data_IF_585018878235
#
_entry.id   IF_585018878235
#
_cell.length_a   1.000
_cell.length_b   1.000
_cell.length_c   1.000
_cell.angle_alpha   90.00
_cell.angle_beta   90.00
_cell.angle_gamma   90.00
#
_symmetry.space_group_name_H-M   'P 1'
#
loop_
_entity.id
_entity.type
_entity.pdbx_description
1 polymer ?
#
# COMPACT_ATOMS: atom_id res chain seq x y z
N UNK A 1 -22.44 6.18 -6.01
CA UNK A 1 -21.15 6.79 -5.76
C UNK A 1 -21.08 7.43 -7.00
N UNK A 2 -21.40 8.79 -7.54
CA UNK A 2 -20.39 9.48 -8.71
C UNK A 2 -19.14 10.13 -8.56
N UNK A 3 -18.80 10.53 -9.37
CA UNK A 3 -17.26 11.18 -9.67
C UNK A 3 -17.08 12.52 -8.60
N UNK A 4 -18.54 13.65 -8.61
CA UNK A 4 -18.08 14.46 -7.94
C UNK A 4 -18.51 14.06 -6.14
N UNK A 5 -19.08 12.78 -5.66
CA UNK A 5 -18.92 12.13 -4.46
C UNK A 5 -17.42 11.27 -3.87
N UNK A 6 -16.98 11.40 -5.17
CA UNK A 6 -15.50 10.96 -4.84
C UNK A 6 -14.74 11.86 -4.49
N UNK A 7 -14.62 12.61 -5.16
CA UNK A 7 -13.77 13.76 -5.22
C UNK A 7 -13.92 14.90 -3.77
N UNK A 8 -15.38 15.12 -3.13
CA UNK A 8 -15.68 15.49 -2.25
C UNK A 8 -15.40 14.78 -1.09
N UNK A 9 -15.64 13.98 -0.61
CA UNK A 9 -15.12 12.98 0.12
C UNK A 9 -13.32 12.92 0.37
N UNK A 10 -12.40 12.51 -0.95
CA UNK A 10 -11.30 12.51 -0.60
C UNK A 10 -11.12 14.25 0.26
N UNK A 11 -11.63 15.08 -0.51
CA UNK A 11 -11.25 16.24 -0.41
C UNK A 11 -11.51 17.08 1.22
N UNK A 12 -12.63 16.54 1.17
CA UNK A 12 -12.78 16.67 2.95
C UNK A 12 -12.14 16.12 4.15
N UNK A 13 -11.73 14.46 3.58
CA UNK A 13 -10.92 14.31 4.30
C UNK A 13 -9.71 14.36 4.82
N UNK A 14 -9.21 15.72 3.67
CA UNK A 14 -7.80 15.94 3.50
C UNK A 14 -6.99 15.04 3.44
N UNK A 15 -7.03 13.98 2.27
CA UNK A 15 -6.54 12.90 2.13
C UNK A 15 -4.96 13.40 1.52
N UNK A 16 -3.97 12.68 2.02
CA UNK A 16 -2.77 13.25 1.20
C UNK A 16 -2.72 13.16 -0.03
N UNK A 17 -3.10 11.68 -0.57
CA UNK A 17 -3.31 11.29 -2.18
C UNK A 17 -4.43 10.61 -2.39
N UNK A 18 -5.01 10.89 -3.83
CA UNK A 18 -6.02 9.95 -3.94
C UNK A 18 -5.41 8.77 -5.24
N UNK A 19 -5.99 7.67 -5.80
CA UNK A 19 -5.80 6.38 -6.43
C UNK A 19 -6.86 6.54 -6.71
N UNK A 20 -7.40 6.35 -7.35
CA UNK A 20 -8.75 5.72 -8.25
C UNK A 20 -8.11 4.44 -9.43
N UNK A 21 -8.84 2.90 -8.87
CA UNK A 21 -8.14 1.85 -9.41
C UNK A 21 -9.26 1.57 -10.59
N UNK A 22 -8.45 1.03 -11.61
CA UNK A 22 -9.89 1.15 -12.97
C UNK A 22 -9.40 -0.14 -13.91
N UNK A 23 -10.08 -0.72 -14.37
CA UNK A 23 -9.97 -1.45 -15.93
C UNK A 23 -10.72 -1.00 -16.88
N UNK A 24 -10.06 -0.99 -18.24
CA UNK A 24 -10.46 -0.58 -19.07
C UNK A 24 -11.46 -1.00 -19.91
N UNK A 25 -11.76 -0.81 -21.00
CA UNK A 25 -12.44 -1.20 -22.41
C UNK A 25 -12.08 -0.54 -23.65
N UNK A 26 -12.48 -0.92 -24.78
CA UNK A 26 -12.20 -0.42 -26.02
C UNK A 26 -10.78 -1.12 -26.60
N UNK A 27 -10.84 -2.74 -27.20
CA UNK A 27 -9.92 -2.95 -27.77
C UNK A 27 -8.51 -2.96 -27.52
N UNK A 28 -8.10 -2.67 -26.21
CA UNK A 28 -6.60 -2.44 -26.08
C UNK A 28 -6.22 -3.75 -25.04
N UNK A 29 -4.80 -4.33 -24.53
CA UNK A 29 -4.40 -5.02 -23.81
C UNK A 29 -2.95 -4.39 -23.02
N UNK A 30 -2.99 -4.68 -21.92
CA UNK A 30 -1.95 -4.11 -20.97
C UNK A 30 -2.19 -2.59 -19.85
N UNK A 31 -1.29 -2.55 -19.29
CA UNK A 31 -1.12 -1.01 -18.19
C UNK A 31 -0.86 -0.16 -18.42
N UNK A 32 -2.06 0.93 -18.10
CA UNK A 32 -1.75 2.56 -18.24
C UNK A 32 -1.97 3.09 -17.19
N UNK A 33 -1.62 4.60 -16.88
CA UNK A 33 -2.14 5.11 -15.83
C UNK A 33 -2.28 6.93 -16.15
N UNK A 34 -2.40 7.64 -15.83
CA UNK A 34 -3.32 9.10 -16.18
C UNK A 34 -3.11 10.11 -14.78
N UNK A 35 -2.66 11.26 -14.99
CA UNK A 35 -2.66 12.11 -14.43
C UNK A 35 -3.54 13.40 -14.75
N UNK A 36 -3.32 14.48 -14.15
CA UNK A 36 -4.78 15.77 -14.66
C UNK A 36 -3.13 16.51 -15.57
N UNK A 37 -3.40 17.11 -16.97
CA UNK A 37 -2.63 17.66 -17.88
C UNK A 37 -1.92 18.60 -17.12
N UNK A 38 -0.76 19.01 -17.56
CA UNK A 38 0.13 20.26 -17.02
C UNK A 38 0.79 19.91 -15.72
N UNK A 39 0.36 18.75 -14.53
CA UNK A 39 0.75 18.96 -13.24
C UNK A 39 2.38 18.35 -13.19
N UNK A 40 2.82 18.85 -12.51
CA UNK A 40 4.67 18.73 -12.47
C UNK A 40 4.36 17.35 -11.15
N UNK A 41 5.85 17.94 -10.02
CA UNK A 41 6.16 16.76 -8.95
C UNK A 41 4.80 17.94 -7.42
N UNK A 42 4.44 16.84 -6.96
CA UNK A 42 4.62 15.63 -6.51
C UNK A 42 4.13 14.41 -7.65
N UNK A 43 3.30 14.83 -7.91
CA UNK A 43 1.91 13.73 -8.60
C UNK A 43 2.57 13.34 -9.69
N UNK A 44 3.69 13.56 -10.70
CA UNK A 44 4.34 12.86 -11.70
C UNK A 44 5.69 12.10 -11.40
N UNK A 45 6.20 12.44 -9.97
CA UNK A 45 7.01 11.68 -9.49
C UNK A 45 6.57 10.41 -8.81
N UNK A 46 5.15 10.29 -8.08
CA UNK A 46 3.90 9.21 -7.58
C UNK A 46 3.76 8.73 -8.84
N UNK A 47 3.77 9.22 -10.11
CA UNK A 47 3.08 8.09 -10.85
C UNK A 47 4.43 7.73 -11.86
N UNK A 48 5.43 8.30 -12.08
CA UNK A 48 6.62 7.73 -12.33
C UNK A 48 6.87 6.12 -11.37
N UNK A 49 7.16 6.23 -9.92
CA UNK A 49 7.10 5.34 -8.99
C UNK A 49 6.26 4.35 -9.24
N UNK A 50 4.36 4.15 -9.34
CA UNK A 50 3.65 3.84 -9.31
C UNK A 50 3.67 2.99 -10.30
N UNK A 51 3.82 3.38 -11.66
CA UNK A 51 3.76 2.75 -12.65
C UNK A 51 5.01 1.69 -12.64
N UNK A 52 6.04 2.03 -12.67
CA UNK A 52 7.18 1.19 -12.63
C UNK A 52 6.66 0.20 -11.18
N UNK A 53 6.70 0.00 -10.69
CA UNK A 53 6.30 -1.08 -9.59
C UNK A 53 5.07 -1.75 -10.08
N UNK A 54 4.39 -1.29 -10.46
CA UNK A 54 2.53 -1.90 -11.02
C UNK A 54 3.14 -3.17 -12.06
N UNK A 55 3.80 -2.22 -13.04
CA UNK A 55 4.86 -3.02 -14.18
C UNK A 55 5.54 -4.40 -13.86
N UNK A 56 6.59 -3.94 -12.70
CA UNK A 56 7.35 -5.11 -12.61
C UNK A 56 6.67 -6.37 -11.90
N UNK A 57 5.67 -5.80 -10.73
CA UNK A 57 4.91 -6.96 -10.10
C UNK A 57 4.00 -7.65 -10.97
N UNK A 58 3.25 -7.24 -11.61
CA UNK A 58 2.41 -7.67 -12.88
C UNK A 58 2.37 -8.28 -13.73
N UNK A 59 3.66 -7.93 -14.51
CA UNK A 59 4.03 -8.36 -16.26
C UNK A 59 3.93 -8.54 -17.22
N UNK A 60 2.70 -7.12 -16.63
CA UNK A 60 1.58 -6.45 -17.90
C UNK A 60 2.29 -5.53 -18.84
N UNK A 61 2.36 -5.82 -19.76
CA UNK A 61 2.39 -4.72 -20.80
C UNK A 61 2.36 -3.50 -20.61
N UNK A 62 3.99 -2.71 -20.07
CA UNK A 62 3.13 -1.30 -20.26
C UNK A 62 2.86 -0.06 -21.69
N UNK A 63 1.62 0.65 -21.50
CA UNK A 63 1.18 1.53 -22.75
C UNK A 63 1.62 2.91 -22.13
N UNK A 64 2.42 3.50 -21.18
CA UNK A 64 2.68 4.79 -20.89
C UNK A 64 2.16 4.94 -19.80
N UNK A 65 2.57 6.27 -19.09
CA UNK A 65 2.46 7.34 -18.62
C UNK A 65 1.21 8.26 -19.19
N UNK A 66 -0.01 8.34 -18.87
CA UNK A 66 -0.20 9.47 -19.55
C UNK A 66 -1.28 10.42 -18.79
N UNK A 67 -1.23 11.47 -19.53
CA UNK A 67 -1.92 12.91 -18.81
C UNK A 67 -3.61 13.16 -19.65
N UNK A 68 -4.76 13.13 -18.78
CA UNK A 68 -6.24 12.79 -19.20
C UNK A 68 -6.77 14.06 -18.30
N UNK A 69 -7.73 14.83 -18.99
CA UNK A 69 -9.06 15.55 -18.10
C UNK A 69 -10.42 14.97 -17.44
N UNK A 70 -10.17 13.80 -16.79
CA UNK A 70 -10.92 13.29 -15.77
C UNK A 70 -10.80 13.89 -14.28
N UNK A 71 -12.43 14.01 -13.89
CA UNK A 71 -13.08 14.20 -12.97
C UNK A 71 -12.32 14.38 -11.85
N UNK A 72 -11.76 13.20 -11.48
CA UNK A 72 -11.41 12.64 -10.00
C UNK A 72 -10.08 13.12 -10.19
N UNK A 73 -9.44 13.61 -11.67
CA UNK A 73 -8.01 14.21 -11.54
C UNK A 73 -8.06 15.67 -11.31
N UNK A 74 -9.39 16.18 -11.53
CA UNK A 74 -9.25 17.68 -11.88
C UNK A 74 -9.90 18.09 -10.62
N UNK A 75 -11.05 17.54 -9.99
CA UNK A 75 -11.34 17.85 -9.16
C UNK A 75 -11.26 17.62 -7.96
N UNK A 76 -9.52 17.22 -7.49
CA UNK A 76 -9.38 16.61 -6.54
C UNK A 76 -8.09 17.67 -5.97
N UNK A 77 -7.76 17.92 -4.69
CA UNK A 77 -7.44 18.82 -4.23
C UNK A 77 -5.74 18.36 -3.38
N UNK A 78 -5.65 17.20 -3.61
CA UNK A 78 -4.26 16.85 -3.68
C UNK A 78 -3.90 15.90 -4.71
N UNK A 79 -2.84 15.37 -4.63
CA UNK A 79 -2.17 14.98 -5.96
C UNK A 79 -2.65 13.08 -6.40
N UNK A 80 -3.39 12.97 -7.47
CA UNK A 80 -4.39 12.14 -7.90
C UNK A 80 -4.06 11.40 -8.98
N UNK A 81 -4.26 10.09 -9.18
CA UNK A 81 -3.85 9.21 -10.37
C UNK A 81 -5.10 8.18 -10.70
N UNK A 82 -5.05 7.92 -11.91
CA UNK A 82 -6.04 6.25 -11.97
C UNK A 82 -4.93 5.80 -12.31
N UNK A 83 -5.12 4.15 -12.42
CA UNK A 83 -4.20 3.31 -13.15
C UNK A 83 -5.31 2.68 -13.69
N UNK A 84 -4.77 1.78 -15.00
CA UNK A 84 -5.98 1.06 -15.73
C UNK A 84 -5.70 -0.29 -15.70
N UNK A 85 -5.74 -1.11 -14.96
CA UNK A 85 -5.01 -2.40 -14.88
C UNK A 85 -5.33 -3.53 -15.60
N UNK A 86 -5.42 -3.44 -17.05
CA UNK A 86 -5.75 -4.19 -18.29
C UNK A 86 -6.99 -3.47 -18.65
N UNK A 87 -7.76 -4.64 -20.13
CA UNK A 87 -8.50 -4.70 -20.64
C UNK A 87 -9.81 -5.50 -20.44
N UNK A 88 -11.10 -4.98 -20.38
CA UNK A 88 -11.95 -6.29 -19.43
C UNK A 88 -12.36 -7.00 -20.66
N UNK A 89 -13.04 -6.47 -22.15
CA UNK A 89 -13.30 -6.51 -23.19
C UNK A 89 -11.53 -7.42 -24.11
N UNK A 90 -10.60 -7.51 -23.14
CA UNK A 90 -9.62 -8.31 -24.10
C UNK A 90 -9.66 -9.52 -23.62
N UNK A 91 -9.81 -10.92 -24.13
CA UNK A 91 -10.23 -12.27 -23.67
C UNK A 91 -9.05 -12.35 -22.79
N UNK A 92 -7.12 -12.39 -23.09
CA UNK A 92 -6.26 -12.26 -21.99
C UNK A 92 -5.81 -11.49 -20.88
N UNK A 93 -6.16 -10.56 -20.97
CA UNK A 93 -6.49 -9.76 -20.17
C UNK A 93 -7.39 -9.69 -19.10
N UNK A 94 -8.72 -10.21 -19.67
CA UNK A 94 -9.70 -10.52 -18.51
C UNK A 94 -9.49 -12.00 -17.79
N UNK A 95 -8.75 -13.26 -18.59
CA UNK A 95 -8.46 -14.12 -18.22
C UNK A 95 -7.38 -14.03 -16.96
N UNK A 96 -5.96 -12.86 -16.91
CA UNK A 96 -5.33 -12.72 -15.97
C UNK A 96 -6.08 -11.65 -14.60
N UNK A 97 -7.47 -10.96 -14.88
CA UNK A 97 -7.99 -10.29 -14.00
C UNK A 97 -8.73 -11.43 -12.97
N UNK A 98 -9.35 -12.14 -13.90
CA UNK A 98 -9.82 -13.64 -12.74
C UNK A 98 -8.94 -14.72 -12.17
N UNK A 99 -7.47 -14.08 -12.12
CA UNK A 99 -6.68 -14.80 -11.39
C UNK A 99 -6.60 -14.26 -10.31
N UNK A 100 -6.78 -14.96 -9.35
CA UNK A 100 -6.26 -14.21 -7.66
C UNK A 100 -4.86 -13.99 -7.28
N UNK A 101 -3.81 -14.71 -7.84
CA UNK A 101 -2.87 -14.56 -7.78
C UNK A 101 -2.29 -12.89 -8.89
N UNK A 102 -2.79 -12.68 -9.87
CA UNK A 102 -2.84 -11.87 -10.83
C UNK A 102 -3.17 -10.62 -9.51
N UNK A 103 -4.49 -10.53 -9.18
CA UNK A 103 -4.96 -9.71 -8.59
C UNK A 103 -4.17 -9.18 -7.31
N UNK A 104 -3.68 -10.25 -6.62
CA UNK A 104 -2.52 -10.09 -5.70
C UNK A 104 -1.39 -9.60 -5.68
N UNK A 105 -0.79 -10.07 -6.90
CA UNK A 105 0.39 -9.33 -7.72
C UNK A 105 0.08 -7.73 -8.19
N UNK A 106 -0.97 -7.52 -8.84
CA UNK A 106 -1.70 -6.09 -8.39
C UNK A 106 -1.87 -5.21 -7.79
N UNK A 107 -2.61 -5.64 -7.17
CA UNK A 107 -2.38 -5.17 -5.13
C UNK A 107 -0.92 -4.88 -4.70
N UNK A 108 0.03 -5.90 -4.67
CA UNK A 108 1.38 -5.41 -4.65
C UNK A 108 2.06 -4.33 -5.35
N UNK A 109 1.72 -4.65 -6.15
CA UNK A 109 2.10 -3.04 -7.19
C UNK A 109 1.83 -1.75 -6.74
N UNK A 110 0.76 -1.60 -6.70
CA UNK A 110 -0.19 -0.15 -5.92
C UNK A 110 0.49 -0.15 -4.47
N UNK A 111 0.35 -1.20 -3.97
CA UNK A 111 0.95 -0.61 -2.20
C UNK A 111 2.20 -0.57 -2.34
N UNK A 112 2.74 -1.39 -2.86
CA UNK A 112 4.62 -0.99 -2.84
C UNK A 112 4.90 0.55 -3.36
N UNK A 113 4.33 0.43 -4.86
CA UNK A 113 4.40 1.67 -5.64
C UNK A 113 4.02 3.09 -4.65
N UNK A 114 2.56 3.07 -3.78
CA UNK A 114 2.61 4.17 -2.98
C UNK A 114 3.40 4.54 -1.71
N UNK A 115 4.00 3.12 -0.95
CA UNK A 115 4.74 3.08 -0.07
C UNK A 115 6.30 3.94 -0.26
N UNK A 116 6.56 3.68 -1.52
CA UNK A 116 8.11 4.10 -2.12
C UNK A 116 7.67 5.65 -2.64
N UNK A 117 6.70 5.92 -3.05
CA UNK A 117 6.44 7.50 -3.56
C UNK A 117 6.33 8.06 -2.10
N UNK A 118 5.75 7.66 -0.95
CA UNK A 118 5.88 8.34 0.24
C UNK A 118 6.76 8.40 1.33
N UNK A 119 7.45 7.42 0.61
CA UNK A 119 9.05 7.24 1.57
C UNK A 119 8.60 6.49 3.22
N UNK A 120 7.52 5.48 2.90
CA UNK A 120 6.61 4.65 3.97
C UNK A 120 7.75 3.87 4.35
N UNK A 121 8.00 3.80 5.64
CA UNK A 121 8.87 2.71 6.35
C UNK A 121 7.71 1.49 6.72
N UNK A 122 8.38 0.33 6.08
CA UNK A 122 7.49 -0.50 6.82
C UNK A 122 7.86 -0.90 7.87
N UNK A 123 6.38 -0.80 8.76
CA UNK A 123 6.61 -1.39 9.99
C UNK A 123 6.47 -2.20 10.44
N UNK A 124 7.45 -2.73 11.74
CA UNK A 124 7.93 -4.22 11.63
C UNK A 124 6.41 -5.02 12.08
N UNK A 125 6.25 -5.72 12.10
CA UNK A 125 5.19 -6.38 12.67
C UNK A 125 5.42 -7.09 13.73
N UNK A 126 4.53 -7.00 14.97
CA UNK A 126 4.62 -7.31 15.82
C UNK A 126 5.34 -8.54 16.23
N UNK A 127 5.97 -8.92 16.92
CA UNK A 127 6.92 -10.33 17.00
C UNK A 127 5.99 -10.69 18.77
N UNK A 128 5.20 -11.77 19.32
CA UNK A 128 5.09 -12.38 20.22
C UNK A 128 5.78 -13.73 20.69
N UNK A 129 6.18 -13.58 21.62
CA UNK A 129 6.44 -14.95 22.30
C UNK A 129 5.34 -15.76 23.87
N UNK A 130 5.51 -16.70 23.57
CA UNK A 130 4.79 -17.53 24.74
C UNK A 130 5.38 -17.80 26.07
N UNK A 131 5.28 -16.75 26.75
CA UNK A 131 6.34 -17.49 27.98
C UNK A 131 6.52 -18.75 29.12
N UNK A 132 7.48 -18.93 28.38
CA UNK A 132 7.79 -19.95 29.29
C UNK A 132 8.17 -20.14 31.03
N UNK A 133 7.99 -21.16 31.74
CA UNK A 133 8.89 -21.05 33.32
C UNK A 133 10.10 -20.61 32.66
N UNK A 134 10.14 -19.90 34.31
CA UNK A 134 12.11 -19.73 34.49
C UNK A 134 12.28 -18.34 33.36
N UNK A 135 11.56 -17.65 32.58
CA UNK A 135 11.73 -17.31 31.58
C UNK A 135 11.82 -15.31 32.23
N UNK A 136 12.59 -14.82 31.87
CA UNK A 136 12.68 -13.19 32.66
C UNK A 136 12.86 -12.11 30.91
N UNK A 137 12.25 -11.53 30.91
CA UNK A 137 11.90 -10.37 30.26
C UNK A 137 13.37 -9.94 29.55
N UNK A 138 14.92 -10.17 30.30
CA UNK A 138 16.16 -9.84 30.07
C UNK A 138 16.39 -11.22 29.02
N UNK A 139 16.13 -11.93 29.42
CA UNK A 139 16.61 -13.01 28.51
C UNK A 139 15.70 -13.02 27.61
N UNK A 140 14.88 -12.82 27.02
CA UNK A 140 13.79 -12.22 26.19
C UNK A 140 14.39 -11.33 25.31
N UNK A 141 14.91 -10.12 26.03
CA UNK A 141 15.12 -9.15 25.08
C UNK A 141 16.56 -9.26 24.49
N UNK A 142 17.40 -10.21 25.18
CA UNK A 142 18.66 -11.13 24.52
C UNK A 142 17.95 -11.95 23.63
N UNK A 143 17.49 -12.49 23.59
CA UNK A 143 16.90 -13.22 22.24
C UNK A 143 16.47 -12.28 21.17
N UNK A 144 15.48 -11.84 21.40
CA UNK A 144 15.06 -10.98 20.30
C UNK A 144 15.48 -9.89 19.65
N UNK A 145 16.90 -8.83 20.22
CA UNK A 145 17.15 -8.11 20.01
C UNK A 145 16.75 -6.75 20.32
N UNK A 146 15.26 -6.66 21.43
CA UNK A 146 14.50 -5.69 21.58
C UNK A 146 14.58 -5.37 22.72
N UNK A 147 15.29 -3.91 23.44
CA UNK A 147 15.67 -3.35 24.34
C UNK A 147 14.57 -3.02 25.95
N UNK A 148 14.81 -4.25 26.66
CA UNK A 148 13.72 -4.18 27.96
C UNK A 148 12.71 -3.25 28.22
N UNK A 149 13.53 -1.93 28.34
CA UNK A 149 12.17 -1.45 27.94
C UNK A 149 11.13 -0.65 27.10
N UNK A 150 11.74 -1.42 26.02
CA UNK A 150 10.63 -1.20 24.84
C UNK A 150 9.35 -2.71 24.87
N UNK A 151 10.26 -4.12 25.54
CA UNK A 151 9.42 -5.03 26.00
C UNK A 151 8.03 -4.53 26.61
N UNK A 152 8.74 -3.58 27.84
CA UNK A 152 7.90 -2.72 28.99
C UNK A 152 6.88 -2.32 28.77
N UNK A 153 7.38 -1.20 28.04
CA UNK A 153 6.22 -0.70 27.21
C UNK A 153 5.49 -1.28 26.26
N UNK A 154 5.60 -1.73 25.56
CA UNK A 154 4.56 -2.40 24.83
C UNK A 154 3.43 -3.51 25.08
N UNK A 155 3.96 -4.17 26.26
CA UNK A 155 3.19 -4.73 26.86
C UNK A 155 3.04 -4.69 28.49
N UNK A 156 2.55 -2.85 28.77
CA UNK A 156 2.11 -2.25 29.76
C UNK A 156 2.72 -3.11 30.98
N UNK A 157 3.98 -3.75 31.37
CA UNK A 157 4.59 -4.26 32.60
C UNK A 157 4.65 -3.16 33.81
N UNK A 158 4.80 -3.78 34.55
CA UNK A 158 4.93 -3.13 36.09
C UNK A 158 6.45 -2.82 35.83
N UNK A 159 7.41 -1.70 36.66
CA UNK A 159 8.91 -1.66 37.53
C UNK A 159 9.55 -2.64 37.46
N UNK A 160 8.87 -3.75 37.86
CA UNK A 160 9.79 -5.10 37.76
C UNK A 160 9.95 -5.95 36.79
N UNK A 161 9.43 -5.90 35.86
CA UNK A 161 9.34 -6.60 34.66
C UNK A 161 8.87 -7.83 34.72
N UNK A 162 7.37 -7.69 35.52
CA UNK A 162 6.98 -9.40 35.96
C UNK A 162 6.30 -9.64 34.30
N UNK A 163 6.80 -10.89 34.26
CA UNK A 163 5.93 -11.99 33.64
C UNK A 163 5.55 -13.62 33.78
N UNK A 164 4.61 -14.32 33.75
CA UNK A 164 3.63 -15.05 34.15
C UNK A 164 4.04 -16.21 32.79
N UNK A 165 4.53 -17.24 32.97
CA UNK A 165 4.41 -18.81 31.90
C UNK A 165 2.61 -18.41 31.69
N UNK A 166 2.59 -18.83 30.04
CA UNK A 166 1.55 -18.58 29.31
C UNK A 166 1.15 -17.45 28.64
N UNK A 167 2.15 -16.05 29.56
CA UNK A 167 1.32 -15.01 29.24
C UNK A 167 2.08 -14.75 27.54
N UNK A 168 1.25 -14.32 26.58
CA UNK A 168 1.32 -13.71 24.98
C UNK A 168 2.27 -12.55 25.60
N UNK A 169 3.80 -12.52 25.13
CA UNK A 169 4.26 -11.38 25.63
C UNK A 169 5.22 -10.84 23.86
N UNK A 170 4.76 -9.21 23.90
CA UNK A 170 4.77 -8.62 22.94
C UNK A 170 6.49 -8.42 22.55
N UNK A 171 7.26 -8.71 21.79
CA UNK A 171 9.14 -8.72 22.03
C UNK A 171 9.43 -8.22 21.34
N UNK A 172 8.70 -8.01 19.81
CA UNK A 172 9.16 -6.74 18.67
C UNK A 172 8.00 -6.26 18.01
#
# INVERSE_FOLDING_TARGET
MTLKQRTDAANSWGADFLLSLHVNAGGGTGYEDYIYPGIGAPTSTYQNIIHQEIIRQTSFAGRGKKQANFHVLRESRMPALITESGFIDNPADAAKLRKSSFLESNARGHANGIARAFNLRKKNKPVYHLVNAGETVYALSRRYGSPIQQIRSWNRLDSAYTIYPGQRLRVK
#
